data_IF_035471845307
#
_entry.id   IF_035471845307
#
_cell.length_a   1.000
_cell.length_b   1.000
_cell.length_c   1.000
_cell.angle_alpha   90.00
_cell.angle_beta   90.00
_cell.angle_gamma   90.00
#
_symmetry.space_group_name_H-M   'P 1'
#
loop_
_entity.id
_entity.type
_entity.pdbx_description
1 polymer ?
#
# COMPACT_ATOMS: atom_id res chain seq x y z
N UNK A 1 -13.95 0.23 33.01
CA UNK A 1 -13.84 1.96 32.17
C UNK A 1 -12.40 1.57 31.23
N UNK A 2 -11.54 0.72 31.25
CA UNK A 2 -10.23 1.09 30.58
C UNK A 2 -10.82 0.42 28.87
N UNK A 3 -12.00 -0.44 28.84
CA UNK A 3 -12.16 -1.08 27.41
C UNK A 3 -12.62 -0.20 26.34
N UNK A 4 -13.46 1.36 27.00
CA UNK A 4 -13.96 2.27 25.88
C UNK A 4 -12.65 3.62 25.30
N UNK A 5 -11.84 3.67 25.96
CA UNK A 5 -10.27 4.06 25.61
C UNK A 5 -9.52 3.44 25.04
N UNK A 6 -9.27 2.15 24.93
CA UNK A 6 -8.25 1.63 24.20
C UNK A 6 -9.19 1.27 22.44
N UNK A 7 -10.57 1.32 22.54
CA UNK A 7 -11.46 1.23 21.76
C UNK A 7 -11.37 2.44 20.74
N UNK A 8 -11.59 3.29 21.17
CA UNK A 8 -11.73 4.46 21.00
C UNK A 8 -10.13 5.32 20.22
N UNK A 9 -9.34 4.90 20.78
CA UNK A 9 -7.34 4.48 20.40
C UNK A 9 -7.18 3.53 18.89
N UNK A 10 -8.05 2.46 19.11
CA UNK A 10 -8.01 1.79 17.84
C UNK A 10 -8.91 2.15 16.98
N UNK A 11 -9.97 2.62 17.11
CA UNK A 11 -10.88 3.35 15.83
C UNK A 11 -9.89 4.86 15.23
N UNK A 12 -9.27 5.35 15.95
CA UNK A 12 -8.74 6.72 15.59
C UNK A 12 -7.73 6.88 14.94
N UNK A 13 -7.19 5.24 14.88
CA UNK A 13 -5.57 4.56 14.14
C UNK A 13 -6.03 4.53 12.70
N UNK A 14 -7.29 4.11 12.36
CA UNK A 14 -8.12 3.34 11.29
C UNK A 14 -8.66 5.30 10.24
N UNK A 15 -8.78 6.07 11.03
CA UNK A 15 -8.82 7.32 10.07
C UNK A 15 -8.14 7.83 9.37
N UNK A 16 -6.84 7.91 9.32
CA UNK A 16 -5.45 7.75 8.58
C UNK A 16 -5.55 6.88 7.44
N UNK A 17 -5.47 5.67 7.32
CA UNK A 17 -5.25 4.77 6.39
C UNK A 17 -6.52 4.98 5.69
N UNK A 18 -8.28 4.80 6.18
CA UNK A 18 -9.57 5.13 5.61
C UNK A 18 -8.74 6.90 4.58
N UNK A 19 -8.63 8.10 5.07
CA UNK A 19 -8.64 8.94 4.70
C UNK A 19 -7.17 8.77 2.96
N UNK A 20 -6.29 8.39 3.06
CA UNK A 20 -5.42 7.78 2.51
C UNK A 20 -5.68 7.25 1.19
N UNK A 21 -6.69 5.60 1.89
CA UNK A 21 -7.02 5.06 0.72
C UNK A 21 -7.99 5.87 -0.25
N UNK A 22 -9.27 6.73 0.17
CA UNK A 22 -10.06 7.62 -0.41
C UNK A 22 -9.38 8.54 -1.35
N UNK A 23 -8.28 8.91 -0.70
CA UNK A 23 -7.82 10.12 -1.49
C UNK A 23 -6.52 9.25 -2.90
N UNK A 24 -5.94 8.16 -2.66
CA UNK A 24 -5.67 7.30 -3.43
C UNK A 24 -6.80 7.18 -4.75
N UNK A 25 -7.62 6.33 -4.41
CA UNK A 25 -8.42 6.22 -5.11
C UNK A 25 -9.29 7.04 -5.87
N UNK A 26 -9.65 8.65 -5.23
CA UNK A 26 -10.51 9.43 -5.85
C UNK A 26 -9.13 9.78 -7.03
N UNK A 27 -8.09 10.11 -7.07
CA UNK A 27 -6.96 10.62 -7.42
C UNK A 27 -6.88 9.41 -8.94
N UNK A 28 -6.99 8.33 -8.81
CA UNK A 28 -6.73 7.37 -9.91
C UNK A 28 -7.72 7.48 -10.75
N UNK A 29 -8.88 7.56 -10.10
CA UNK A 29 -10.29 7.86 -10.45
C UNK A 29 -10.47 8.61 -12.07
N UNK A 30 -9.89 9.67 -11.39
CA UNK A 30 -9.80 11.39 -11.82
C UNK A 30 -8.94 11.01 -12.88
N UNK A 31 -7.31 10.05 -12.45
CA UNK A 31 -6.25 10.67 -13.62
C UNK A 31 -6.76 9.42 -14.86
N UNK A 32 -7.53 9.05 -15.06
CA UNK A 32 -8.02 8.24 -16.14
C UNK A 32 -9.00 8.65 -17.83
N UNK A 33 -7.89 8.85 -18.04
CA UNK A 33 -7.65 9.62 -19.44
C UNK A 33 -7.49 8.60 -20.57
N UNK A 34 -6.87 7.35 -20.86
CA UNK A 34 -6.92 6.22 -21.72
C UNK A 34 -7.22 5.10 -21.80
N UNK A 35 -7.54 4.08 -20.46
CA UNK A 35 -7.81 2.86 -20.54
C UNK A 35 -9.06 2.49 -19.53
N UNK A 36 -9.79 2.17 -20.17
CA UNK A 36 -10.71 2.12 -18.93
C UNK A 36 -10.96 0.57 -18.21
N UNK A 37 -9.34 0.64 -17.76
CA UNK A 37 -9.52 -0.97 -17.23
C UNK A 37 -8.87 -0.48 -16.09
N UNK A 38 -9.25 -0.91 -14.78
CA UNK A 38 -8.50 -1.16 -13.31
C UNK A 38 -6.89 -1.32 -13.06
N UNK A 39 -6.61 -2.16 -14.13
CA UNK A 39 -4.90 -2.62 -13.50
C UNK A 39 -4.20 -1.34 -14.43
N UNK A 40 -5.00 -1.11 -15.35
CA UNK A 40 -4.17 0.21 -16.02
C UNK A 40 -4.10 1.43 -14.98
N UNK A 41 -5.41 1.38 -14.34
CA UNK A 41 -5.78 2.98 -13.60
C UNK A 41 -4.68 2.32 -12.05
N UNK A 42 -4.59 1.16 -11.83
CA UNK A 42 -3.83 0.79 -10.35
C UNK A 42 -2.72 1.09 -10.61
N UNK A 43 -2.39 0.53 -11.87
CA UNK A 43 -0.32 0.63 -11.76
C UNK A 43 -0.11 1.87 -12.76
N UNK A 44 -0.84 3.02 -13.55
CA UNK A 44 -0.76 4.12 -14.12
C UNK A 44 -0.90 5.23 -13.24
N UNK A 45 -1.55 4.81 -12.14
CA UNK A 45 -1.43 6.04 -11.31
C UNK A 45 -0.54 5.98 -9.73
N UNK A 46 0.63 6.68 -11.09
CA UNK A 46 1.78 6.73 -10.12
C UNK A 46 1.68 7.24 -8.72
N UNK A 47 0.50 8.21 -8.40
CA UNK A 47 0.38 9.56 -7.05
C UNK A 47 -0.11 8.19 -5.97
N UNK A 48 -0.01 7.16 -6.10
CA UNK A 48 -0.74 6.06 -5.28
C UNK A 48 0.46 5.83 -4.67
N UNK A 49 1.54 5.23 -5.69
CA UNK A 49 2.42 5.12 -5.00
C UNK A 49 3.95 5.85 -4.61
N UNK A 50 3.99 7.23 -5.07
CA UNK A 50 4.78 7.90 -5.11
C UNK A 50 4.44 8.93 -3.39
N UNK A 51 3.10 8.95 -3.35
CA UNK A 51 2.13 9.86 -2.48
C UNK A 51 1.69 9.12 -1.22
N UNK A 52 0.53 8.41 -1.11
CA UNK A 52 -0.41 8.03 -0.19
C UNK A 52 0.36 6.63 0.31
N UNK A 53 1.30 5.59 -0.41
CA UNK A 53 1.58 4.83 0.41
C UNK A 53 2.76 5.09 1.08
N UNK A 54 4.08 6.17 0.53
CA UNK A 54 4.83 6.17 1.85
C UNK A 54 4.03 7.11 2.81
N UNK A 55 3.05 7.88 2.51
CA UNK A 55 2.86 8.82 3.61
C UNK A 55 2.06 8.08 4.75
N UNK A 56 1.66 6.39 4.31
CA UNK A 56 1.02 5.27 5.21
C UNK A 56 2.12 4.86 5.59
N UNK A 57 3.21 4.73 4.90
CA UNK A 57 4.44 3.95 5.91
C UNK A 57 5.24 4.89 6.96
N UNK A 58 5.26 5.93 6.52
CA UNK A 58 5.63 7.42 7.48
C UNK A 58 4.53 7.32 9.03
N UNK A 59 3.59 6.76 8.64
CA UNK A 59 2.24 7.35 9.74
C UNK A 59 2.67 5.63 10.55
N UNK A 60 2.65 4.36 10.29
CA UNK A 60 3.29 3.58 10.13
C UNK A 60 4.43 3.51 11.30
N UNK A 61 5.60 4.20 10.94
CA UNK A 61 6.84 4.34 10.94
C UNK A 61 6.63 4.92 12.51
N UNK A 62 6.15 6.34 12.54
CA UNK A 62 5.34 7.15 13.46
C UNK A 62 5.01 6.61 14.59
N UNK A 63 4.03 5.40 14.49
CA UNK A 63 3.47 5.03 15.69
C UNK A 63 4.10 3.78 16.10
N UNK A 64 5.11 3.52 15.25
CA UNK A 64 6.50 2.00 15.80
C UNK A 64 7.33 3.01 16.65
N UNK A 65 7.59 4.44 16.23
CA UNK A 65 8.59 4.97 16.93
C UNK A 65 8.05 5.35 18.48
N UNK A 66 6.63 5.82 18.61
CA UNK A 66 5.70 6.08 19.46
C UNK A 66 5.74 5.25 20.31
N UNK A 67 5.61 3.71 20.29
CA UNK A 67 5.82 2.64 21.13
C UNK A 67 7.24 2.28 21.87
N UNK A 68 7.81 2.59 20.85
CA UNK A 68 9.54 2.58 21.29
C UNK A 68 9.74 3.41 22.72
N UNK A 69 8.76 4.45 22.96
CA UNK A 69 9.30 5.12 24.05
C UNK A 69 8.93 4.95 25.17
N UNK A 70 7.87 3.72 24.96
CA UNK A 70 7.32 3.21 26.20
C UNK A 70 7.49 1.84 26.60
N UNK A 71 8.50 1.31 25.53
CA UNK A 71 8.90 -0.26 25.48
C UNK A 71 9.76 -0.37 26.58
N UNK A 72 10.89 0.53 27.16
CA UNK A 72 11.71 0.24 28.51
C UNK A 72 10.35 0.28 29.70
N UNK A 73 9.18 0.60 30.11
CA UNK A 73 8.19 0.68 30.82
C UNK A 73 7.78 -0.71 30.84
N UNK A 74 7.40 -1.44 29.98
CA UNK A 74 6.72 -2.62 29.15
C UNK A 74 7.66 -3.59 29.29
N UNK A 75 8.91 -3.84 29.31
CA UNK A 75 9.93 -5.16 29.94
C UNK A 75 10.11 -4.99 30.86
N UNK A 76 9.58 -3.95 32.00
CA UNK A 76 9.46 -3.93 33.38
C UNK A 76 8.92 -4.98 33.33
N UNK A 77 7.86 -5.36 33.16
CA UNK A 77 6.36 -5.69 32.79
C UNK A 77 6.35 -7.24 32.59
N UNK A 78 7.36 -7.63 31.39
CA UNK A 78 7.54 -8.73 30.36
C UNK A 78 6.39 -8.98 29.70
N UNK A 79 5.80 -8.29 29.07
CA UNK A 79 4.95 -8.29 28.40
C UNK A 79 5.19 -7.84 27.04
N UNK A 80 6.25 -7.70 26.70
CA UNK A 80 6.88 -7.19 25.31
C UNK A 80 6.04 -7.92 24.11
N UNK A 81 6.42 -9.34 24.38
CA UNK A 81 5.53 -10.46 22.71
C UNK A 81 4.88 -9.80 22.97
N UNK A 82 3.56 -10.12 23.59
CA UNK A 82 2.20 -9.55 23.24
C UNK A 82 2.19 -8.43 22.62
N UNK A 83 2.74 -6.95 23.17
CA UNK A 83 2.74 -6.04 22.56
C UNK A 83 3.37 -5.86 21.26
N UNK A 84 4.06 -6.15 20.95
CA UNK A 84 4.58 -6.97 19.57
C UNK A 84 3.82 -7.17 18.47
N UNK A 85 2.93 -8.53 18.75
CA UNK A 85 2.20 -8.59 18.13
C UNK A 85 0.86 -8.22 18.04
N UNK A 86 0.37 -7.44 18.92
CA UNK A 86 -0.44 -6.40 18.96
C UNK A 86 -0.65 -5.52 17.86
N UNK A 87 0.72 -4.77 17.83
CA UNK A 87 1.37 -4.07 17.29
C UNK A 87 1.26 -4.50 15.42
N UNK A 88 1.66 -5.89 15.54
CA UNK A 88 1.94 -6.50 13.86
C UNK A 88 0.39 -6.52 13.27
N UNK A 89 -0.31 -7.29 13.96
CA UNK A 89 -1.94 -7.37 13.49
C UNK A 89 -2.51 -5.92 13.41
N UNK A 90 -2.18 -4.98 14.21
CA UNK A 90 -2.59 -3.29 13.66
C UNK A 90 -2.15 -3.16 12.57
N UNK A 91 -0.84 -2.57 12.04
CA UNK A 91 -0.43 -2.65 10.84
C UNK A 91 -1.01 -3.41 10.08
N UNK A 92 -1.13 -4.67 9.80
CA UNK A 92 -1.19 -5.16 8.83
C UNK A 92 -3.29 -4.86 8.81
N UNK A 93 -4.07 -4.79 10.25
CA UNK A 93 -4.84 -4.23 9.63
C UNK A 93 -5.64 -2.55 8.99
N UNK A 94 -4.60 -1.67 9.46
CA UNK A 94 -4.17 -0.06 8.88
C UNK A 94 -3.86 -0.54 7.32
N UNK A 95 -3.25 -1.80 6.93
CA UNK A 95 -2.63 -1.80 5.30
C UNK A 95 -3.99 -2.52 4.75
N UNK A 96 -4.12 -3.86 5.44
CA UNK A 96 -5.59 -3.90 4.62
C UNK A 96 -6.85 -3.03 4.80
N UNK A 97 -6.88 -2.20 5.46
CA UNK A 97 -7.83 -1.03 5.51
C UNK A 97 -8.08 -0.34 4.33
N UNK A 98 -6.40 0.23 4.26
CA UNK A 98 -6.04 1.20 3.34
C UNK A 98 -6.30 0.50 1.63
N UNK A 99 -5.93 -0.63 1.67
CA UNK A 99 -6.20 -0.99 0.19
C UNK A 99 -7.90 -2.11 -0.07
N UNK A 100 -8.53 -1.82 1.15
CA UNK A 100 -10.00 -2.29 1.01
C UNK A 100 -10.64 -1.16 0.31
N UNK A 101 -10.40 0.35 1.11
CA UNK A 101 -11.15 1.20 1.08
C UNK A 101 -10.49 1.83 -0.48
N UNK A 102 -9.07 1.82 -1.11
CA UNK A 102 -8.76 1.68 -2.67
C UNK A 102 -9.44 1.37 -3.49
N UNK A 103 -9.34 -0.13 -3.30
CA UNK A 103 -10.07 -1.16 -3.85
C UNK A 103 -11.83 -0.80 -4.46
N UNK A 104 -12.43 -0.87 -3.17
CA UNK A 104 -13.57 -0.56 -2.87
C UNK A 104 -14.11 0.79 -3.73
N UNK A 105 -13.48 1.73 -4.30
CA UNK A 105 -13.66 2.99 -4.51
C UNK A 105 -13.75 2.45 -6.33
N UNK A 106 -13.50 1.29 -6.94
CA UNK A 106 -13.11 1.09 -8.28
C UNK A 106 -14.47 0.20 -8.34
N UNK A 107 -14.99 -0.83 -7.18
CA UNK A 107 -16.35 -0.93 -7.63
C UNK A 107 -17.60 -0.34 -7.60
N UNK A 108 -17.40 0.75 -7.00
CA UNK A 108 -18.38 1.89 -6.98
C UNK A 108 -18.46 3.03 -8.11
N UNK A 109 -17.17 2.87 -8.87
CA UNK A 109 -16.80 4.14 -9.77
C UNK A 109 -17.50 3.43 -11.44
N UNK A 110 -17.77 2.31 -11.52
CA UNK A 110 -18.25 1.55 -12.70
C UNK A 110 -17.28 1.40 -13.73
N UNK A 111 -16.27 1.36 -13.33
CA UNK A 111 -14.76 1.15 -14.22
C UNK A 111 -14.99 -0.27 -14.79
N UNK A 112 -14.87 -1.11 -15.92
CA UNK A 112 -14.35 -2.38 -15.73
C UNK A 112 -13.03 -2.86 -15.27
N UNK A 113 -13.48 -4.26 -15.23
CA UNK A 113 -12.67 -4.96 -13.98
C UNK A 113 -12.04 -6.02 -15.08
N UNK A 114 -10.37 -5.86 -15.34
CA UNK A 114 -9.74 -6.70 -16.49
C UNK A 114 -10.60 -6.92 -18.04
N UNK A 115 -10.19 -5.32 -18.37
CA UNK A 115 -10.98 -5.48 -19.94
C UNK A 115 -9.73 -5.58 -20.79
N UNK A 116 -8.80 -5.24 -20.40
CA UNK A 116 -7.31 -5.65 -21.50
C UNK A 116 -6.44 -7.49 -21.40
N UNK A 117 -6.25 -7.82 -20.56
CA UNK A 117 -5.97 -8.71 -19.84
C UNK A 117 -6.66 -9.49 -19.37
N UNK A 118 -6.31 -10.78 -18.81
CA UNK A 118 -6.19 -11.88 -18.34
C UNK A 118 -6.65 -11.51 -16.91
N UNK A 119 -7.95 -12.07 -16.39
CA UNK A 119 -8.58 -11.07 -14.82
C UNK A 119 -7.80 -12.36 -14.02
N UNK A 120 -7.30 -13.45 -14.12
CA UNK A 120 -6.57 -14.31 -13.08
C UNK A 120 -5.09 -13.36 -12.83
N UNK A 121 -4.17 -13.18 -13.69
CA UNK A 121 -3.44 -12.57 -13.62
C UNK A 121 -3.13 -10.96 -13.36
N UNK A 122 -4.05 -10.21 -13.77
CA UNK A 122 -4.72 -8.99 -12.86
C UNK A 122 -4.90 -9.49 -11.23
N UNK A 123 -5.73 -9.95 -11.05
CA UNK A 123 -6.02 -9.92 -9.02
C UNK A 123 -4.58 -10.52 -8.76
N UNK A 124 -3.91 -11.50 -9.55
CA UNK A 124 -2.61 -12.12 -9.15
C UNK A 124 -1.63 -10.30 -8.80
N UNK A 125 -1.23 -9.53 -9.97
CA UNK A 125 -1.14 -8.63 -9.66
C UNK A 125 -1.27 -7.51 -8.36
N UNK A 126 -2.52 -7.02 -8.43
CA UNK A 126 -2.86 -6.46 -6.74
C UNK A 126 -2.60 -6.80 -5.54
N UNK A 127 -3.24 -8.49 -5.74
CA UNK A 127 -2.24 -9.28 -4.25
C UNK A 127 -0.81 -9.34 -4.12
N UNK A 128 -0.27 -8.91 -5.21
CA UNK A 128 1.10 -8.81 -5.27
C UNK A 128 1.48 -7.78 -4.43
N UNK A 129 0.74 -6.52 -5.05
CA UNK A 129 1.18 -5.28 -4.81
C UNK A 129 0.77 -4.64 -3.59
N UNK A 130 -0.55 -5.81 -2.79
CA UNK A 130 -0.84 -5.42 -1.52
C UNK A 130 0.08 -6.27 -0.74
N UNK A 131 0.77 -7.30 -0.55
CA UNK A 131 1.56 -8.78 0.01
C UNK A 131 3.10 -7.70 0.21
N UNK A 132 3.80 -6.62 -1.14
CA UNK A 132 4.73 -5.92 -0.79
C UNK A 132 4.89 -4.82 -0.06
N UNK A 133 3.56 -4.16 -0.20
CA UNK A 133 3.35 -2.98 1.29
C UNK A 133 3.43 -3.56 2.46
N UNK A 134 2.39 -4.52 2.74
CA UNK A 134 2.00 -5.03 3.83
C UNK A 134 3.00 -5.15 4.49
N UNK A 135 3.61 -6.15 3.68
CA UNK A 135 5.40 -6.88 4.25
C UNK A 135 6.47 -5.63 4.34
N UNK A 136 6.60 -4.81 3.51
CA UNK A 136 7.62 -3.57 4.13
C UNK A 136 6.68 -3.18 5.07
N UNK A 137 6.03 -2.78 5.37
CA UNK A 137 4.95 -1.98 6.93
C UNK A 137 5.31 -2.89 7.78
N UNK A 138 4.96 -4.31 7.53
CA UNK A 138 5.28 -5.07 8.75
C UNK A 138 7.09 -5.18 9.23
N UNK A 139 7.70 -4.90 7.94
CA UNK A 139 9.42 -4.67 8.34
C UNK A 139 9.84 -3.65 9.22
N UNK A 140 9.05 -2.44 9.11
CA UNK A 140 9.53 -1.23 10.18
C UNK A 140 9.63 -1.75 11.51
N UNK A 141 8.26 -2.79 11.75
CA UNK A 141 8.13 -3.22 13.06
C UNK A 141 9.98 -3.92 13.63
N UNK A 142 10.60 -4.51 12.88
CA UNK A 142 11.78 -5.51 13.40
C UNK A 142 12.75 -4.62 12.86
N UNK A 143 12.84 -4.13 11.87
CA UNK A 143 14.02 -3.36 11.25
C UNK A 143 14.19 -2.00 12.13
N UNK A 144 13.35 -1.12 12.82
CA UNK A 144 13.43 0.18 13.97
C UNK A 144 14.64 0.07 14.61
N UNK A 145 14.85 -1.14 15.11
CA UNK A 145 15.66 -1.47 16.23
C UNK A 145 16.89 -1.58 15.67
N UNK A 146 17.43 -1.72 14.37
CA UNK A 146 18.54 -1.44 14.08
C UNK A 146 19.50 -0.19 14.20
N UNK A 147 20.34 0.15 14.25
CA UNK A 147 21.01 1.05 14.54
C UNK A 147 21.18 2.24 13.21
N UNK A 148 20.41 2.05 12.45
CA UNK A 148 20.65 2.39 11.28
C UNK A 148 19.27 2.95 10.92
N UNK A 149 18.77 3.28 11.64
CA UNK A 149 16.87 3.73 11.78
C UNK A 149 16.48 4.48 10.50
N UNK A 150 17.21 5.53 10.11
CA UNK A 150 17.13 6.52 9.45
C UNK A 150 16.78 5.72 7.71
N UNK A 151 18.13 4.89 7.62
CA UNK A 151 18.10 4.40 6.47
C UNK A 151 17.38 3.60 6.03
N UNK A 152 16.68 3.10 7.10
CA UNK A 152 15.38 1.85 7.20
C UNK A 152 14.46 2.05 6.37
N UNK A 153 13.88 3.11 7.12
CA UNK A 153 12.75 4.19 6.69
C UNK A 153 12.40 4.67 5.51
N UNK A 154 14.00 5.15 5.02
CA UNK A 154 14.39 5.61 3.56
C UNK A 154 14.37 4.58 2.90
N UNK A 155 14.91 3.44 2.78
CA UNK A 155 14.82 2.20 1.94
C UNK A 155 13.19 1.53 1.80
N UNK A 156 12.85 1.95 2.84
CA UNK A 156 10.99 1.37 2.87
C UNK A 156 10.12 2.35 2.16
N UNK A 157 10.60 3.38 1.93
CA UNK A 157 10.13 4.93 1.37
C UNK A 157 10.42 4.21 -0.64
N UNK A 158 11.57 4.38 -0.64
CA UNK A 158 11.88 3.80 -1.93
C UNK A 158 11.54 2.61 -2.59
N UNK A 159 11.71 1.10 -1.84
CA UNK A 159 11.26 0.49 -2.42
C UNK A 159 10.43 -0.05 -2.96
N UNK A 160 9.14 0.27 -2.66
CA UNK A 160 7.58 0.35 -3.22
C UNK A 160 8.17 1.43 -4.73
N UNK A 161 8.69 2.44 -4.82
CA UNK A 161 9.08 2.93 -6.08
C UNK A 161 9.12 2.14 -7.13
N UNK A 162 10.79 1.63 -6.56
CA UNK A 162 11.53 0.55 -7.12
C UNK A 162 10.76 -0.43 -8.03
N UNK A 163 9.87 -0.96 -7.06
CA UNK A 163 9.07 -2.28 -7.61
C UNK A 163 7.93 -1.81 -8.29
N UNK A 164 7.53 -0.98 -8.13
CA UNK A 164 6.38 -0.21 -9.68
C UNK A 164 7.40 0.21 -10.36
N UNK A 165 8.16 0.98 -10.69
CA UNK A 165 8.50 1.11 -12.06
C UNK A 165 9.36 0.00 -12.95
N UNK A 166 10.23 -0.75 -12.01
CA UNK A 166 11.13 -1.66 -12.85
C UNK A 166 10.41 -2.78 -12.55
N UNK A 167 9.49 -3.55 -11.58
CA UNK A 167 8.54 -4.26 -12.00
C UNK A 167 7.10 -4.44 -12.49
N UNK A 168 6.16 -3.97 -11.98
CA UNK A 168 4.91 -3.44 -12.32
C UNK A 168 4.55 -2.91 -13.80
N UNK A 169 5.26 -1.48 -13.94
CA UNK A 169 4.95 -0.94 -14.98
C UNK A 169 5.72 -1.58 -15.94
N UNK A 170 7.28 -2.12 -16.09
CA UNK A 170 8.25 -2.66 -17.22
C UNK A 170 7.79 -4.23 -17.10
N UNK A 171 7.40 -4.86 -16.75
CA UNK A 171 6.87 -6.34 -16.29
C UNK A 171 5.80 -7.01 -16.56
N UNK A 172 5.18 -6.94 -15.31
CA UNK A 172 3.65 -7.36 -15.26
C UNK A 172 2.58 -6.96 -15.48
N UNK A 173 2.48 -5.56 -16.01
CA UNK A 173 2.05 -4.73 -17.17
C UNK A 173 1.81 -5.60 -18.12
N UNK A 174 3.07 -5.28 -18.96
CA UNK A 174 3.20 -5.74 -20.22
C UNK A 174 2.40 -7.37 -20.17
N UNK A 175 3.03 -8.38 -19.30
CA UNK A 175 2.41 -9.48 -18.78
C UNK A 175 1.15 -9.59 -19.10
N UNK A 176 0.27 -8.94 -18.32
CA UNK A 176 -1.11 -8.32 -18.14
C UNK A 176 -2.24 -8.04 -19.20
N UNK A 177 -1.03 -7.26 -20.40
CA UNK A 177 -1.75 -7.35 -21.47
C UNK A 177 -0.33 -6.43 -22.78
N UNK A 178 -0.57 -7.12 -23.87
CA UNK A 178 0.77 -6.39 -24.54
C UNK A 178 0.52 -5.16 -25.08
N UNK A 179 -0.96 -4.33 -24.95
CA UNK A 179 -1.70 -3.21 -25.12
C UNK A 179 -1.00 -2.04 -24.73
N UNK A 180 0.21 -2.48 -23.59
CA UNK A 180 0.83 -1.64 -23.01
C UNK A 180 2.58 -1.92 -22.85
N UNK A 181 2.89 -2.78 -23.80
CA UNK A 181 4.52 -2.48 -24.62
C UNK A 181 3.89 -1.60 -25.37
N UNK A 182 5.07 -0.67 -25.21
CA UNK A 182 5.23 0.90 -26.01
C UNK A 182 5.74 0.29 -27.38
N UNK A 183 6.64 -0.75 -27.83
CA UNK A 183 7.31 -1.30 -28.87
C UNK A 183 6.01 -1.70 -29.21
N UNK A 184 5.23 -2.37 -29.02
CA UNK A 184 4.01 -3.40 -29.63
C UNK A 184 2.87 -2.12 -29.72
N UNK A 185 2.79 -1.18 -29.19
CA UNK A 185 2.15 -0.15 -29.74
C UNK A 185 2.14 0.98 -30.65
N UNK A 186 3.67 0.81 -30.96
CA UNK A 186 4.46 1.92 -31.92
C UNK A 186 4.21 0.69 -33.37
N UNK A 187 4.17 -0.42 -33.18
CA UNK A 187 4.40 -1.30 -34.41
C UNK A 187 2.95 -1.08 -34.41
N UNK A 188 2.15 -1.40 -34.27
CA UNK A 188 0.22 -1.28 -34.11
C UNK A 188 -0.52 -0.07 -34.22
N UNK A 189 0.47 1.08 -34.33
CA UNK A 189 0.08 2.12 -34.00
C UNK A 189 -1.30 2.15 -33.41
N UNK A 190 -1.17 1.96 -32.64
CA UNK A 190 -2.09 2.24 -31.26
C UNK A 190 -1.08 3.27 -30.14
N UNK A 191 -1.53 4.87 -30.75
CA UNK A 191 -1.06 5.93 -29.95
C UNK A 191 -2.64 6.21 -29.85
N UNK A 192 -2.82 5.99 -28.33
CA UNK A 192 -3.32 7.10 -27.58
C UNK A 192 -2.61 8.08 -26.69
#
# INVERSE_FOLDING_TARGET
MQRRTFLSITFNAFIIPVILGLVAGSNSLMGNTSHLDFISIDIASHFTTLITQPLLSLYIAWQVASYRKITPLIKIRKQKDVIQIMLLRLILAESLCYFIIFYSMFLFSGIRWFMDGNAILGIAIMLLHMVVICGLNMALIVLLDYKYRTSIIFSILILPMLYHYIIEIQSLLIMYSPVFDPLYRAIHEIYR
#
